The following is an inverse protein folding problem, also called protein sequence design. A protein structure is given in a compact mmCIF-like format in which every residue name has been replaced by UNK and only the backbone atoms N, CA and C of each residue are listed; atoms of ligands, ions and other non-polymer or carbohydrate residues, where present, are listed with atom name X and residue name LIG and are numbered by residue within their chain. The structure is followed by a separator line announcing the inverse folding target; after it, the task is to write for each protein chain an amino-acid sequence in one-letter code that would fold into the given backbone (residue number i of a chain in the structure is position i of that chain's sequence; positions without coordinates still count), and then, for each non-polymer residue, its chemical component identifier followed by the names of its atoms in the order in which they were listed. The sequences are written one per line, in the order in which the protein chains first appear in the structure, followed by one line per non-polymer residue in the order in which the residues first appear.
data_IF_284742807712
#
_entry.id   IF_284742807712
#
_cell.length_a   1.000
_cell.length_b   1.000
_cell.length_c   1.000
_cell.angle_alpha   90.00
_cell.angle_beta   90.00
_cell.angle_gamma   90.00
#
_symmetry.space_group_name_H-M   'P 1'
#
loop_
_entity.id
_entity.type
_entity.pdbx_description
1 polymer ?
#
# COMPACT_ATOMS: atom_id res chain seq x y z
N UNK A 1 109.18 123.57 -55.18
CA UNK A 1 108.54 124.81 -56.21
C UNK A 1 107.44 124.62 -56.50
N UNK A 2 106.32 125.16 -56.27
CA UNK A 2 105.75 125.47 -57.09
C UNK A 2 104.90 124.29 -57.77
N UNK A 3 104.29 123.37 -57.40
CA UNK A 3 103.08 122.85 -58.44
C UNK A 3 102.32 123.60 -59.47
N UNK A 4 102.12 123.21 -61.03
CA UNK A 4 102.26 124.15 -61.62
C UNK A 4 100.63 124.62 -61.67
N UNK A 5 100.33 126.13 -61.74
CA UNK A 5 98.67 126.92 -62.24
C UNK A 5 98.11 125.64 -62.85
N UNK A 6 97.99 125.16 -63.56
CA UNK A 6 97.55 123.83 -64.51
C UNK A 6 97.25 122.68 -63.73
N UNK A 7 97.74 122.28 -62.32
CA UNK A 7 97.51 121.45 -61.94
C UNK A 7 96.08 121.56 -60.45
N UNK A 8 96.74 122.57 -59.76
CA UNK A 8 95.75 123.80 -59.03
C UNK A 8 94.32 123.96 -59.66
N UNK A 9 94.22 124.50 -61.17
CA UNK A 9 92.88 124.76 -62.03
C UNK A 9 92.67 123.72 -62.08
N UNK A 10 92.81 122.56 -62.18
CA UNK A 10 92.74 121.04 -62.40
C UNK A 10 91.85 120.36 -61.30
N UNK A 11 92.65 120.76 -60.49
CA UNK A 11 91.52 119.81 -58.86
C UNK A 11 90.52 120.99 -58.48
N UNK A 12 90.76 122.10 -58.94
CA UNK A 12 89.26 123.45 -58.99
C UNK A 12 88.93 123.06 -59.41
N UNK A 13 88.54 122.55 -60.46
CA UNK A 13 87.42 122.30 -61.48
C UNK A 13 86.94 121.16 -60.94
N UNK A 14 88.01 119.97 -60.73
CA UNK A 14 87.48 118.73 -60.35
C UNK A 14 86.35 118.53 -59.03
N UNK A 15 86.70 119.41 -58.13
CA UNK A 15 86.37 119.93 -56.87
C UNK A 15 84.52 120.71 -57.11
N UNK A 16 84.93 121.07 -58.25
CA UNK A 16 84.02 122.20 -58.26
C UNK A 16 82.43 120.78 -58.86
N UNK A 17 82.90 120.25 -60.06
CA UNK A 17 82.28 119.11 -60.60
C UNK A 17 81.99 118.61 -59.59
N UNK A 18 82.44 117.76 -58.47
CA UNK A 18 82.31 116.94 -57.90
C UNK A 18 81.03 117.60 -56.79
N UNK A 19 80.95 118.74 -56.52
CA UNK A 19 80.32 119.70 -55.82
C UNK A 19 78.70 120.07 -56.81
N UNK A 20 78.37 120.18 -57.89
CA UNK A 20 77.77 120.40 -58.74
C UNK A 20 77.20 118.76 -58.56
N UNK A 21 77.79 117.45 -59.10
CA UNK A 21 77.22 116.53 -59.12
C UNK A 21 76.91 116.32 -57.64
N UNK A 22 77.54 116.31 -56.53
CA UNK A 22 76.46 116.16 -55.44
C UNK A 22 75.05 117.32 -55.03
N UNK A 23 75.32 118.68 -55.64
CA UNK A 23 73.67 118.69 -55.06
C UNK A 23 72.79 118.57 -56.21
N UNK A 24 73.38 118.21 -57.43
CA UNK A 24 72.57 117.59 -58.09
C UNK A 24 71.78 116.31 -58.19
N UNK A 25 72.86 115.48 -56.99
CA UNK A 25 71.96 113.80 -56.58
C UNK A 25 71.42 114.58 -55.56
N UNK A 26 71.65 115.51 -54.54
CA UNK A 26 71.02 115.74 -53.18
C UNK A 26 69.43 116.63 -53.67
N UNK A 27 69.56 117.47 -55.11
CA UNK A 27 68.15 117.60 -55.61
C UNK A 27 67.50 116.76 -55.80
N UNK A 28 68.25 115.56 -56.67
CA UNK A 28 67.47 114.45 -57.18
C UNK A 28 66.52 113.88 -56.14
N UNK A 29 67.43 113.53 -54.74
CA UNK A 29 66.97 112.71 -53.41
C UNK A 29 66.33 113.29 -53.23
N UNK A 30 65.95 115.28 -52.83
CA UNK A 30 65.12 115.94 -51.88
C UNK A 30 63.97 115.47 -52.95
N UNK A 31 63.81 115.76 -54.54
CA UNK A 31 62.60 115.44 -55.55
C UNK A 31 61.89 114.39 -55.45
N UNK A 32 62.65 112.89 -54.88
CA UNK A 32 62.53 111.72 -54.75
C UNK A 32 61.97 111.56 -53.54
N UNK A 33 62.09 112.00 -52.44
CA UNK A 33 61.34 112.40 -51.19
C UNK A 33 60.54 112.87 -51.25
N UNK A 34 60.22 113.99 -52.00
CA UNK A 34 58.89 115.07 -52.04
C UNK A 34 57.77 114.12 -52.86
N UNK A 35 58.39 113.63 -54.14
CA UNK A 35 57.74 113.04 -54.97
C UNK A 35 56.93 111.24 -53.92
N UNK A 36 57.45 110.92 -53.19
CA UNK A 36 57.35 109.81 -52.13
C UNK A 36 56.50 110.14 -51.56
N UNK A 37 56.39 111.14 -50.41
CA UNK A 37 55.56 111.98 -49.46
C UNK A 37 54.47 112.47 -50.22
N UNK A 38 54.47 113.62 -51.66
CA UNK A 38 53.39 113.55 -52.03
C UNK A 38 51.93 111.93 -52.25
N UNK A 39 52.89 111.53 -53.18
CA UNK A 39 52.14 109.68 -53.43
C UNK A 39 51.51 109.08 -51.94
N UNK A 40 52.64 109.12 -51.14
CA UNK A 40 52.24 109.11 -49.87
C UNK A 40 50.62 109.33 -49.23
N UNK A 41 51.20 110.66 -48.79
CA UNK A 41 49.71 112.18 -48.94
C UNK A 41 48.52 111.58 -49.82
N UNK A 42 48.64 111.65 -51.02
CA UNK A 42 47.55 111.79 -52.39
C UNK A 42 46.79 109.84 -51.77
N UNK A 43 47.81 108.61 -51.38
CA UNK A 43 47.31 107.39 -51.36
C UNK A 43 46.40 107.23 -49.72
N UNK A 44 47.05 108.56 -48.93
CA UNK A 44 46.27 108.61 -47.63
C UNK A 44 45.15 109.22 -47.64
N UNK A 45 45.02 110.38 -48.42
CA UNK A 45 43.78 111.02 -48.95
C UNK A 45 42.71 110.38 -49.45
N UNK A 46 42.81 109.30 -50.30
CA UNK A 46 42.64 108.52 -51.13
C UNK A 46 41.90 107.54 -50.09
N UNK A 47 42.75 107.09 -49.18
CA UNK A 47 42.43 105.83 -48.22
C UNK A 47 40.95 106.36 -47.30
N UNK A 48 41.56 108.16 -46.71
CA UNK A 48 40.24 108.74 -46.01
C UNK A 48 38.79 109.13 -46.43
N UNK A 49 39.03 109.27 -48.37
CA UNK A 49 37.74 109.70 -48.95
C UNK A 49 37.48 108.15 -49.07
N UNK A 50 37.65 107.26 -49.64
CA UNK A 50 37.24 106.13 -49.38
C UNK A 50 36.53 104.96 -48.32
N UNK A 51 37.03 106.01 -46.89
CA UNK A 51 36.33 105.62 -45.86
C UNK A 51 37.04 104.31 -45.00
N UNK A 52 38.62 103.78 -45.55
CA UNK A 52 39.25 102.81 -45.21
C UNK A 52 40.23 103.07 -44.37
N UNK A 53 40.13 104.03 -43.78
CA UNK A 53 41.15 104.69 -42.65
C UNK A 53 41.03 104.37 -41.19
N UNK A 54 39.44 104.19 -41.10
CA UNK A 54 38.68 103.62 -39.97
C UNK A 54 38.73 101.87 -39.78
N UNK A 55 38.94 101.66 -41.22
CA UNK A 55 39.03 99.78 -41.01
C UNK A 55 40.38 99.49 -41.11
N UNK A 56 41.19 100.12 -41.69
CA UNK A 56 42.85 99.51 -41.58
C UNK A 56 43.45 99.31 -40.24
N UNK A 57 42.90 100.11 -38.96
CA UNK A 57 43.01 100.16 -37.88
C UNK A 57 42.21 98.75 -37.07
N UNK A 58 41.07 98.49 -37.84
CA UNK A 58 40.10 97.45 -36.94
C UNK A 58 40.21 95.68 -37.94
N UNK A 59 41.17 95.80 -38.78
CA UNK A 59 40.79 94.70 -40.15
C UNK A 59 41.80 93.63 -39.20
N UNK A 60 43.13 93.71 -38.37
CA UNK A 60 43.50 92.20 -37.36
C UNK A 60 42.33 92.48 -36.47
N UNK A 61 41.57 93.62 -35.47
CA UNK A 61 40.49 92.78 -34.33
C UNK A 61 39.46 92.07 -35.47
N UNK A 62 38.80 92.21 -36.37
CA UNK A 62 38.16 91.61 -36.73
C UNK A 62 38.42 90.56 -37.56
N UNK A 63 39.78 89.82 -37.84
CA UNK A 63 40.16 88.83 -38.43
C UNK A 63 40.08 87.92 -37.17
N UNK A 64 40.69 88.44 -35.67
CA UNK A 64 40.64 87.40 -34.11
C UNK A 64 39.06 87.15 -33.95
N UNK A 65 38.87 88.39 -33.78
CA UNK A 65 36.69 88.17 -33.57
C UNK A 65 36.51 87.40 -34.62
N UNK A 66 37.01 86.87 -35.94
CA UNK A 66 36.22 85.74 -37.05
C UNK A 66 36.59 84.77 -36.69
N UNK A 67 38.11 84.31 -36.06
CA UNK A 67 38.66 83.15 -35.50
C UNK A 67 38.54 82.53 -34.54
N UNK A 68 38.44 83.62 -33.37
CA UNK A 68 37.43 83.42 -32.26
C UNK A 68 35.76 82.62 -32.29
N UNK A 69 35.46 83.67 -33.09
CA UNK A 69 33.86 83.05 -33.91
C UNK A 69 33.90 81.57 -34.55
N UNK A 70 34.90 80.95 -35.17
CA UNK A 70 34.94 79.80 -35.77
C UNK A 70 35.26 78.84 -35.06
N UNK A 71 36.44 79.07 -33.87
CA UNK A 71 36.35 78.17 -32.86
C UNK A 71 35.72 77.61 -32.04
N UNK A 72 34.75 78.97 -31.52
CA UNK A 72 33.78 78.52 -31.02
C UNK A 72 32.55 77.60 -31.84
N UNK A 73 32.63 77.98 -32.67
CA UNK A 73 31.31 77.10 -33.62
C UNK A 73 32.25 76.08 -33.77
N UNK A 74 33.46 75.76 -34.15
CA UNK A 74 34.03 74.53 -34.35
C UNK A 74 34.28 73.68 -33.11
N UNK A 75 33.79 74.10 -31.97
CA UNK A 75 33.62 73.68 -30.60
C UNK A 75 32.30 73.53 -30.51
N UNK A 76 31.47 74.00 -31.05
CA UNK A 76 29.65 73.78 -30.42
C UNK A 76 29.08 72.42 -30.65
N UNK A 77 29.86 71.44 -32.24
CA UNK A 77 29.52 70.52 -32.84
C UNK A 77 29.60 69.36 -32.12
N UNK A 78 30.82 69.42 -31.52
CA UNK A 78 31.94 68.34 -30.23
C UNK A 78 30.80 68.40 -28.71
N UNK A 79 30.50 69.39 -28.36
CA UNK A 79 29.88 69.86 -27.67
C UNK A 79 28.48 69.01 -27.62
N UNK A 80 27.81 69.93 -28.83
CA UNK A 80 26.40 68.96 -28.68
C UNK A 80 26.52 67.51 -28.88
N UNK A 81 27.22 66.66 -29.24
CA UNK A 81 27.45 65.79 -29.62
C UNK A 81 27.76 65.00 -28.17
N UNK A 82 28.57 65.26 -27.49
CA UNK A 82 29.13 64.84 -26.54
C UNK A 82 27.35 64.26 -25.56
N UNK A 83 26.85 65.93 -25.26
CA UNK A 83 25.72 65.70 -24.60
C UNK A 83 24.60 64.92 -25.27
N UNK A 84 24.49 64.86 -26.40
CA UNK A 84 23.96 63.90 -26.91
C UNK A 84 24.25 62.60 -26.85
N UNK A 85 25.13 61.95 -26.67
CA UNK A 85 25.60 60.91 -25.81
C UNK A 85 25.55 60.53 -24.31
N UNK A 86 25.99 61.83 -24.10
CA UNK A 86 25.74 61.69 -22.45
C UNK A 86 24.04 61.32 -22.30
N UNK A 87 23.45 62.08 -22.65
CA UNK A 87 21.51 61.74 -22.59
C UNK A 87 21.16 60.51 -23.01
N UNK A 88 21.92 59.87 -24.01
CA UNK A 88 21.71 58.76 -24.53
C UNK A 88 22.13 57.30 -23.42
N UNK A 89 23.36 57.47 -23.33
CA UNK A 89 23.58 56.79 -22.20
C UNK A 89 22.98 56.60 -20.69
N UNK A 90 22.47 57.82 -20.09
CA UNK A 90 21.76 58.24 -19.05
C UNK A 90 20.33 57.46 -19.47
N UNK A 91 19.73 57.25 -20.84
CA UNK A 91 18.73 56.56 -20.79
C UNK A 91 18.90 55.32 -20.70
N UNK A 92 19.63 54.95 -21.49
CA UNK A 92 19.93 53.44 -20.91
C UNK A 92 19.91 53.09 -20.06
N UNK A 93 20.82 53.52 -18.66
CA UNK A 93 20.71 53.32 -17.61
C UNK A 93 20.08 53.41 -16.87
N UNK A 94 18.75 54.41 -17.44
CA UNK A 94 17.50 54.45 -16.41
C UNK A 94 16.61 53.13 -16.62
N UNK A 95 16.68 52.94 -18.18
CA UNK A 95 15.87 51.45 -18.67
C UNK A 95 16.66 50.61 -18.22
N UNK A 96 17.99 50.63 -17.64
CA UNK A 96 18.63 49.27 -16.85
C UNK A 96 18.24 49.01 -15.53
N UNK A 97 17.98 50.25 -14.67
CA UNK A 97 17.89 50.17 -13.68
C UNK A 97 16.02 49.84 -13.45
N UNK A 98 15.49 50.50 -14.35
CA UNK A 98 13.56 49.92 -14.54
C UNK A 98 13.45 48.61 -14.52
N UNK A 99 14.52 48.05 -15.58
CA UNK A 99 14.37 46.11 -15.76
C UNK A 99 15.10 45.57 -14.30
N UNK A 100 15.93 46.06 -13.85
CA UNK A 100 16.56 45.63 -12.54
C UNK A 100 15.49 45.78 -11.62
N UNK A 101 14.82 46.93 -11.61
CA UNK A 101 13.86 46.68 -10.35
C UNK A 101 12.93 46.01 -10.72
N UNK A 102 11.92 46.08 -11.57
CA UNK A 102 10.80 45.05 -12.67
C UNK A 102 11.14 43.48 -11.68
N UNK A 103 12.77 43.20 -11.99
CA UNK A 103 13.60 41.87 -11.89
C UNK A 103 13.33 41.65 -10.11
N UNK A 104 13.59 42.41 -9.74
CA UNK A 104 13.45 42.66 -8.00
C UNK A 104 12.07 41.99 -7.49
N UNK A 105 11.10 43.13 -7.74
CA UNK A 105 9.84 43.00 -7.87
C UNK A 105 9.35 41.18 -8.27
N UNK A 106 9.48 40.81 -9.36
CA UNK A 106 9.23 39.35 -10.13
C UNK A 106 9.78 38.53 -8.57
N UNK A 107 11.27 38.93 -8.57
CA UNK A 107 11.74 37.52 -7.69
C UNK A 107 11.06 37.64 -6.23
N UNK A 108 10.91 39.09 -6.11
CA UNK A 108 9.76 39.20 -3.96
C UNK A 108 8.90 38.37 -4.41
N UNK A 109 7.80 38.58 -5.81
CA UNK A 109 6.70 37.97 -5.30
C UNK A 109 6.94 36.15 -5.52
N UNK A 110 7.63 35.83 -6.43
CA UNK A 110 8.02 34.45 -6.54
C UNK A 110 8.71 33.96 -4.79
N UNK A 111 9.24 35.11 -4.50
CA UNK A 111 9.63 34.73 -2.96
C UNK A 111 8.20 34.28 -1.96
N UNK A 112 7.52 35.44 -1.74
CA UNK A 112 6.12 35.25 -0.93
C UNK A 112 5.03 34.28 -1.40
N UNK A 113 5.33 33.61 -2.75
CA UNK A 113 4.42 32.61 -3.39
C UNK A 113 5.20 31.16 -2.67
N UNK A 114 6.16 31.08 -3.02
CA UNK A 114 7.39 30.22 -2.49
C UNK A 114 7.20 30.25 -0.86
N UNK A 115 7.06 31.11 -0.02
CA UNK A 115 6.78 31.11 1.23
C UNK A 115 5.05 30.84 1.42
N UNK A 116 4.34 31.26 0.99
CA UNK A 116 3.17 31.08 0.88
C UNK A 116 2.66 29.05 1.00
N UNK A 117 3.30 28.66 0.04
CA UNK A 117 3.52 27.58 -0.27
C UNK A 117 4.16 26.41 0.62
N UNK A 118 5.23 27.15 1.18
CA UNK A 118 5.68 26.22 2.28
C UNK A 118 4.90 26.11 3.64
N UNK A 119 4.50 27.62 4.20
CA UNK A 119 3.26 27.45 5.04
C UNK A 119 2.00 26.79 5.04
N UNK A 120 1.33 26.66 3.75
CA UNK A 120 0.43 25.70 3.55
C UNK A 120 0.81 24.33 3.66
N UNK A 121 2.07 23.87 3.22
CA UNK A 121 2.31 22.73 3.53
C UNK A 121 2.62 22.12 4.85
N UNK A 122 2.89 23.03 5.29
CA UNK A 122 3.13 22.84 7.21
C UNK A 122 2.23 22.90 7.75
N UNK A 123 0.97 23.85 7.46
CA UNK A 123 -0.21 23.51 7.77
C UNK A 123 -0.77 22.03 7.64
N UNK A 124 -1.02 21.91 5.91
CA UNK A 124 -1.52 20.18 6.04
C UNK A 124 -0.55 19.23 6.64
N UNK A 125 0.38 19.29 7.00
CA UNK A 125 1.41 18.56 7.89
C UNK A 125 0.80 18.37 9.10
N UNK A 126 0.56 19.49 9.95
CA UNK A 126 0.31 19.68 11.08
C UNK A 126 -1.45 19.02 11.02
N UNK A 127 -1.96 19.66 10.41
CA UNK A 127 -3.76 18.87 10.16
C UNK A 127 -3.31 17.37 10.40
N UNK A 128 -2.57 16.87 9.32
CA UNK A 128 -2.55 15.52 9.05
C UNK A 128 -1.76 14.42 10.27
N UNK A 129 -0.76 15.42 10.89
CA UNK A 129 -0.21 14.95 12.25
C UNK A 129 -1.73 14.59 13.40
N UNK A 130 -2.59 15.71 13.37
CA UNK A 130 -3.40 15.71 14.14
C UNK A 130 -4.14 14.77 13.96
N UNK A 131 -5.23 14.63 13.05
CA UNK A 131 -5.68 13.42 12.38
C UNK A 131 -5.35 12.46 12.64
N UNK A 132 -3.81 12.11 11.77
CA UNK A 132 -3.11 11.04 12.37
C UNK A 132 -3.17 10.28 14.09
N UNK A 133 -2.33 11.63 14.92
CA UNK A 133 -2.56 11.19 16.47
C UNK A 133 -3.45 10.77 16.74
N UNK A 134 -4.96 11.61 16.61
CA UNK A 134 -6.10 11.15 16.85
C UNK A 134 -6.64 9.70 16.58
N UNK A 135 -6.40 9.12 15.33
CA UNK A 135 -6.29 7.52 14.94
C UNK A 135 -5.66 6.90 15.43
N UNK A 136 -4.29 7.06 15.24
CA UNK A 136 -3.60 6.45 16.39
C UNK A 136 -3.90 6.22 18.07
N UNK A 137 -4.63 7.13 18.40
CA UNK A 137 -5.40 7.03 19.83
C UNK A 137 -6.61 6.09 19.87
N UNK A 138 -7.36 6.70 18.42
CA UNK A 138 -8.56 5.72 18.57
C UNK A 138 -8.31 4.18 18.49
N UNK A 139 -6.94 4.05 17.74
CA UNK A 139 -6.88 2.46 17.19
C UNK A 139 -5.91 1.54 19.06
N UNK A 140 -5.28 2.52 19.29
CA UNK A 140 -4.75 2.15 20.86
C UNK A 140 -5.91 1.76 21.54
N UNK A 141 -6.77 2.48 21.94
CA UNK A 141 -8.06 2.11 22.41
C UNK A 141 -8.78 0.92 22.68
N UNK A 142 -8.90 0.99 20.91
CA UNK A 142 -9.75 -0.33 20.41
C UNK A 142 -8.53 -1.41 20.46
N UNK A 143 -7.50 -1.33 20.85
CA UNK A 143 -6.22 -2.31 20.79
C UNK A 143 -6.34 -2.99 22.18
N UNK A 144 -6.37 -1.96 23.40
CA UNK A 144 -6.73 -2.15 25.17
C UNK A 144 -7.89 -2.56 25.24
N UNK A 145 -9.19 -2.40 24.47
CA UNK A 145 -10.40 -2.46 24.50
C UNK A 145 -10.58 -4.36 24.26
N UNK A 146 -10.35 -4.43 23.27
CA UNK A 146 -9.58 -5.82 22.25
C UNK A 146 -9.23 -6.57 23.09
N UNK A 147 -8.04 -6.14 23.55
CA UNK A 147 -6.89 -7.24 24.48
C UNK A 147 -7.74 -7.19 26.23
N UNK A 148 -8.21 -6.36 26.88
CA UNK A 148 -8.99 -6.21 27.99
C UNK A 148 -10.25 -7.54 27.57
N UNK A 149 -11.11 -7.47 26.50
CA UNK A 149 -11.90 -8.87 26.18
C UNK A 149 -11.20 -9.88 26.02
N UNK A 150 -10.10 -9.91 25.61
CA UNK A 150 -9.31 -11.37 25.33
C UNK A 150 -8.88 -11.88 26.78
N UNK A 151 -8.32 -11.22 27.47
CA UNK A 151 -8.36 -11.43 28.80
C UNK A 151 -9.47 -11.80 29.63
N UNK A 152 -10.71 -11.52 29.64
CA UNK A 152 -11.83 -11.62 29.87
C UNK A 152 -12.09 -13.23 29.57
N UNK A 153 -12.39 -13.46 28.04
CA UNK A 153 -12.91 -14.54 27.48
C UNK A 153 -11.60 -15.48 28.14
N UNK A 154 -10.21 -15.74 28.18
CA UNK A 154 -9.10 -16.46 28.57
C UNK A 154 -9.68 -16.48 30.06
N UNK A 155 -9.52 -15.32 30.89
CA UNK A 155 -9.78 -16.15 32.06
C UNK A 155 -11.31 -17.11 32.68
N UNK A 156 -12.52 -16.62 31.97
CA UNK A 156 -13.96 -17.07 31.61
C UNK A 156 -13.40 -18.91 30.94
N UNK A 157 -12.85 -18.93 29.91
CA UNK A 157 -12.10 -20.40 29.58
C UNK A 157 -11.63 -21.23 30.21
N UNK A 158 -10.51 -20.45 31.23
CA UNK A 158 -9.76 -21.00 32.19
C UNK A 158 -10.61 -21.60 33.70
N UNK A 159 -11.71 -20.81 34.02
CA UNK A 159 -12.64 -21.07 34.66
C UNK A 159 -13.54 -22.53 33.89
N UNK A 160 -13.97 -22.42 33.17
CA UNK A 160 -14.73 -23.44 32.26
C UNK A 160 -13.49 -24.58 31.87
N UNK A 161 -12.33 -23.92 31.81
CA UNK A 161 -11.90 -25.59 31.79
C UNK A 161 -11.70 -26.33 33.16
N UNK A 162 -11.23 -25.42 33.97
CA UNK A 162 -11.67 -26.09 35.75
C UNK A 162 -12.77 -26.67 35.93
N UNK A 163 -13.66 -26.20 35.87
CA UNK A 163 -14.81 -26.94 36.25
C UNK A 163 -15.52 -28.18 35.35
N UNK A 164 -15.19 -28.16 34.25
CA UNK A 164 -14.87 -29.47 33.39
C UNK A 164 -13.95 -30.58 33.82
N UNK A 165 -12.33 -29.90 34.02
CA UNK A 165 -11.91 -31.20 34.87
C UNK A 165 -12.13 -31.80 35.80
N UNK A 166 -12.83 -30.92 37.06
CA UNK A 166 -13.31 -31.17 38.56
C UNK A 166 -14.83 -32.09 37.95
N UNK A 167 -14.98 -31.87 36.91
CA UNK A 167 -16.31 -32.71 36.72
C UNK A 167 -15.93 -33.91 35.59
N UNK A 168 -15.08 -33.82 35.06
CA UNK A 168 -14.34 -35.34 34.28
C UNK A 168 -13.35 -35.99 35.44
N UNK A 169 -12.72 -35.54 36.32
CA UNK A 169 -12.23 -36.10 37.66
C UNK A 169 -13.81 -36.68 38.48
N UNK A 170 -14.75 -36.17 38.59
CA UNK A 170 -15.82 -36.94 39.36
C UNK A 170 -16.51 -37.98 37.79
N UNK A 171 -16.62 -37.88 36.86
CA UNK A 171 -17.10 -38.56 36.25
C UNK A 171 -15.95 -39.94 35.76
N UNK A 172 -14.58 -39.66 36.34
CA UNK A 172 -14.08 -40.87 36.07
C UNK A 172 -13.35 -41.64 37.34
N UNK A 173 -14.07 -40.98 38.64
CA UNK A 173 -14.09 -41.92 39.91
C UNK A 173 -15.06 -42.54 39.80
N UNK A 174 -16.40 -41.80 39.40
CA UNK A 174 -17.64 -42.71 39.07
C UNK A 174 -17.38 -44.25 37.73
N UNK A 175 -16.56 -43.79 37.16
CA UNK A 175 -16.58 -44.20 35.98
C UNK A 175 -15.45 -45.47 36.12
N UNK A 176 -14.42 -45.53 37.25
CA UNK A 176 -13.76 -46.17 37.90
C UNK A 176 -14.42 -47.15 39.21
N UNK A 177 -15.34 -46.71 39.99
CA UNK A 177 -15.86 -47.36 41.15
C UNK A 177 -17.33 -48.18 40.14
N UNK A 178 -17.79 -47.50 38.78
CA UNK A 178 -18.60 -48.37 37.91
C UNK A 178 -17.59 -49.92 37.69
N UNK A 179 -16.44 -49.83 37.35
CA UNK A 179 -15.27 -50.48 36.89
C UNK A 179 -14.84 -51.76 37.17
N UNK A 180 -14.87 -51.33 39.23
CA UNK A 180 -14.43 -52.01 40.22
C UNK A 180 -16.22 -52.34 40.59
N UNK A 181 -16.71 -52.13 40.02
CA UNK A 181 -18.35 -52.84 40.46
C UNK A 181 -18.73 -53.98 39.56
N UNK A 182 -18.28 -53.68 38.15
CA UNK A 182 -18.33 -54.36 37.33
C UNK A 182 -17.08 -55.49 36.72
N UNK A 183 -16.10 -55.24 38.11
CA UNK A 183 -15.09 -56.40 38.00
C UNK A 183 -15.47 -57.34 39.39
N UNK A 184 -16.48 -56.74 40.38
CA UNK A 184 -17.16 -57.65 41.63
C UNK A 184 -17.88 -58.46 41.07
N UNK A 185 -18.92 -57.93 40.19
CA UNK A 185 -20.29 -58.40 39.11
C UNK A 185 -19.09 -59.79 38.93
N UNK A 186 -18.37 -59.64 38.21
CA UNK A 186 -17.74 -60.63 37.44
C UNK A 186 -17.18 -61.77 37.91
N UNK A 187 -16.31 -60.88 39.11
CA UNK A 187 -15.94 -62.42 39.79
C UNK A 187 -17.35 -63.20 40.57
N UNK A 188 -18.12 -62.11 41.02
CA UNK A 188 -19.37 -63.19 41.01
C UNK A 188 -19.99 -64.09 40.41
N UNK A 189 -19.77 -63.62 38.96
CA UNK A 189 -19.96 -64.25 38.34
C UNK A 189 -20.01 -65.50 37.66
N UNK A 190 -18.26 -65.37 37.73
CA UNK A 190 -17.54 -66.55 37.77
C UNK A 190 -17.77 -67.61 39.11
N UNK A 191 -17.72 -67.02 40.33
CA UNK A 191 -18.29 -68.17 41.32
C UNK A 191 -19.40 -68.52 41.00
N UNK A 192 -20.38 -68.06 40.79
CA UNK A 192 -21.30 -68.55 39.97
C UNK A 192 -21.70 -69.35 39.41
N UNK A 193 -20.65 -69.00 38.05
CA UNK A 193 -20.99 -70.20 36.90
C UNK A 193 -20.20 -71.35 37.51
N UNK A 194 -19.08 -71.30 38.46
CA UNK A 194 -18.49 -72.43 39.05
C UNK A 194 -19.55 -73.12 40.06
N UNK A 195 -20.42 -72.49 40.67
CA UNK A 195 -21.33 -73.04 41.32
C UNK A 195 -22.09 -73.85 39.91
N UNK A 196 -22.88 -73.07 39.31
CA UNK A 196 -23.73 -73.64 38.47
C UNK A 196 -22.90 -75.08 37.78
N UNK A 197 -21.69 -75.13 37.19
CA UNK A 197 -20.61 -76.45 37.21
C UNK A 197 -20.75 -77.22 38.41
N UNK A 198 -20.35 -76.80 39.45
CA UNK A 198 -20.37 -77.75 40.40
C UNK A 198 -22.11 -78.54 40.74
N UNK A 199 -22.78 -77.65 40.00
CA UNK A 199 -24.15 -78.09 40.12
C UNK A 199 -24.70 -79.37 39.35
N UNK A 200 -24.33 -78.74 37.80
CA UNK A 200 -24.54 -79.53 36.93
C UNK A 200 -23.56 -80.93 36.59
N UNK A 201 -22.67 -80.31 37.19
CA UNK A 201 -21.64 -81.83 37.33
C UNK A 201 -22.22 -82.69 38.76
N UNK A 202 -23.05 -82.01 39.41
CA UNK A 202 -23.59 -83.10 40.59
C UNK A 202 -24.93 -83.62 39.62
N UNK A 203 -26.25 -83.05 39.17
CA UNK A 203 -27.27 -83.23 38.46
C UNK A 203 -26.82 -84.47 37.46
N UNK A 204 -25.26 -84.40 36.82
CA UNK A 204 -25.18 -84.91 36.15
C UNK A 204 -24.03 -86.07 36.80
N UNK A 205 -23.80 -85.98 37.82
CA UNK A 205 -24.00 -87.22 38.66
C UNK A 205 -24.82 -88.77 38.76
N UNK A 206 -25.74 -87.98 38.21
CA UNK A 206 -27.20 -88.69 38.75
C UNK A 206 -27.19 -88.41 40.51
N UNK A 207 -27.70 -87.44 40.97
CA UNK A 207 -27.74 -86.96 41.70
C UNK A 207 -29.63 -86.04 42.22
N UNK A 208 -30.21 -86.22 41.03
CA UNK A 208 -31.20 -85.51 41.11
C UNK A 208 -32.64 -86.75 40.18
N UNK A 209 -32.61 -87.83 39.75
CA UNK A 209 -32.63 -89.34 39.46
C UNK A 209 -33.33 -90.22 40.12
N UNK A 210 -32.25 -90.54 41.26
CA UNK A 210 -32.65 -91.77 42.41
C UNK A 210 -33.22 -91.08 43.63
N UNK A 211 -33.92 -90.42 43.44
CA UNK A 211 -35.29 -89.78 44.71
C UNK A 211 -36.40 -90.32 44.29
N UNK A 212 -36.72 -90.87 43.07
CA UNK A 212 -37.99 -91.47 42.17
C UNK A 212 -37.70 -92.52 41.53
N UNK A 213 -36.72 -93.13 42.09
CA UNK A 213 -36.31 -94.83 41.88
C UNK A 213 -35.60 -95.58 43.16
N UNK A 214 -35.56 -96.45 43.57
CA UNK A 214 -34.89 -97.13 44.53
C UNK A 214 -33.74 -97.44 43.92
N UNK A 215 -32.76 -96.50 44.50
CA UNK A 215 -31.67 -96.71 44.40
C UNK A 215 -30.98 -95.55 44.96
N UNK A 216 -29.51 -95.33 45.34
CA UNK A 216 -28.97 -93.74 46.58
C UNK A 216 -29.74 -92.32 46.37
N UNK A 217 -30.24 -91.62 46.60
CA UNK A 217 -29.71 -89.77 45.94
C UNK A 217 -29.96 -89.64 47.48
N UNK A 218 -29.16 -88.65 47.66
CA UNK A 218 -28.50 -87.33 49.07
C UNK A 218 -29.24 -86.03 49.04
N UNK A 219 -30.20 -85.88 49.77
CA UNK A 219 -30.96 -84.82 49.71
C UNK A 219 -30.02 -83.41 49.73
N UNK A 220 -28.62 -83.42 50.14
CA UNK A 220 -27.95 -82.49 50.12
C UNK A 220 -27.76 -82.06 48.07
N UNK A 221 -28.53 -82.67 47.28
CA UNK A 221 -28.61 -82.54 45.52
C UNK A 221 -29.89 -82.00 44.87
N UNK A 222 -30.83 -81.58 45.45
CA UNK A 222 -31.75 -80.79 45.01
C UNK A 222 -31.84 -79.18 45.84
N UNK A 223 -31.12 -79.40 46.73
CA UNK A 223 -30.96 -77.88 47.60
C UNK A 223 -29.92 -77.39 46.91
N UNK A 224 -28.69 -77.90 46.09
CA UNK A 224 -27.85 -77.39 45.75
C UNK A 224 -28.21 -76.89 45.07
N UNK A 225 -28.85 -77.58 43.86
CA UNK A 225 -29.24 -77.40 41.67
C UNK A 225 -29.91 -76.11 42.27
N UNK A 226 -31.06 -76.07 42.90
CA UNK A 226 -32.21 -74.83 43.32
C UNK A 226 -31.56 -73.50 43.42
N UNK A 227 -30.23 -73.68 44.69
CA UNK A 227 -29.61 -72.44 45.01
C UNK A 227 -28.91 -71.97 44.03
N UNK A 228 -28.17 -72.69 42.91
CA UNK A 228 -27.93 -71.86 42.14
C UNK A 228 -28.15 -72.00 40.69
N UNK A 229 -29.82 -71.99 40.54
CA UNK A 229 -30.35 -71.70 39.32
C UNK A 229 -30.66 -69.94 39.85
N UNK A 230 -31.19 -69.94 41.09
CA UNK A 230 -31.52 -68.78 41.67
C UNK A 230 -30.20 -67.84 41.97
N UNK A 231 -29.37 -68.70 42.28
CA UNK A 231 -28.05 -68.37 42.21
C UNK A 231 -27.96 -67.99 40.67
N UNK A 232 -28.53 -67.88 39.60
CA UNK A 232 -27.89 -67.58 38.37
C UNK A 232 -28.79 -66.50 37.71
N UNK A 233 -30.36 -66.65 37.68
CA UNK A 233 -31.05 -65.13 37.62
C UNK A 233 -30.87 -63.88 37.78
N UNK A 234 -30.49 -63.85 39.15
CA UNK A 234 -29.93 -62.88 40.54
C UNK A 234 -28.93 -62.07 39.84
N UNK A 235 -27.90 -62.29 39.40
CA UNK A 235 -26.38 -61.84 38.66
C UNK A 235 -26.76 -61.36 37.03
N UNK A 236 -27.46 -61.91 35.89
CA UNK A 236 -27.83 -61.23 34.77
C UNK A 236 -29.08 -60.23 34.78
N UNK A 237 -29.61 -60.59 36.12
CA UNK A 237 -30.73 -59.26 36.83
C UNK A 237 -29.69 -57.94 36.95
N UNK A 238 -28.76 -58.31 37.77
CA UNK A 238 -27.80 -57.07 38.32
C UNK A 238 -26.78 -56.67 37.71
N UNK A 239 -26.29 -57.30 36.40
CA UNK A 239 -25.44 -56.89 35.00
C UNK A 239 -26.12 -56.21 34.24
N UNK A 240 -27.48 -56.43 34.09
CA UNK A 240 -28.20 -55.50 33.48
C UNK A 240 -29.20 -54.31 33.90
N UNK A 241 -28.78 -54.14 35.05
CA UNK A 241 -29.70 -53.20 36.00
C UNK A 241 -28.65 -52.11 35.87
N UNK A 242 -27.71 -52.13 36.03
CA UNK A 242 -26.25 -51.23 35.67
C UNK A 242 -26.62 -50.40 34.65
N UNK A 243 -27.37 -50.98 33.73
CA UNK A 243 -27.04 -50.18 32.18
C UNK A 243 -28.74 -49.66 31.92
N UNK A 244 -29.85 -49.69 33.10
CA UNK A 244 -30.80 -49.10 33.01
C UNK A 244 -32.14 -50.37 32.05
N UNK A 245 -31.33 -51.23 32.54
CA UNK A 245 -32.55 -52.27 31.61
C UNK A 245 -33.25 -53.47 32.84
N UNK A 246 -34.39 -53.66 33.05
CA UNK A 246 -34.60 -54.08 34.62
C UNK A 246 -35.46 -55.69 33.92
N UNK A 247 -34.45 -56.74 34.09
CA UNK A 247 -34.95 -58.21 33.67
C UNK A 247 -35.91 -58.67 34.51
N UNK A 248 -37.45 -58.75 34.12
CA UNK A 248 -38.02 -60.37 35.52
C UNK A 248 -37.92 -61.07 35.07
N UNK A 249 -38.33 -62.04 36.45
CA UNK A 249 -37.86 -63.91 36.60
C UNK A 249 -39.45 -63.69 36.78
N UNK A 250 -40.20 -65.02 35.84
CA UNK A 250 -41.64 -65.32 36.32
C UNK A 250 -41.38 -67.51 36.00
N UNK A 251 -42.08 -67.63 37.11
CA UNK A 251 -42.08 -69.12 37.32
C UNK A 251 -43.57 -69.60 36.43
N UNK A 252 -42.75 -70.48 35.36
CA UNK A 252 -44.21 -71.28 34.64
C UNK A 252 -43.71 -72.13 34.90
N UNK A 253 -44.91 -73.47 34.93
CA UNK A 253 -44.76 -74.65 35.31
C UNK A 253 -43.24 -75.14 35.86
N UNK A 254 -43.31 -74.95 37.02
CA UNK A 254 -41.96 -75.07 37.94
C UNK A 254 -40.64 -75.14 36.80
N UNK A 255 -40.29 -74.24 36.04
CA UNK A 255 -39.36 -73.53 35.16
C UNK A 255 -39.32 -71.89 34.86
N UNK A 256 -37.98 -71.19 35.35
CA UNK A 256 -37.86 -70.04 35.64
C UNK A 256 -37.40 -69.87 34.62
N UNK A 257 -38.40 -68.48 33.96
CA UNK A 257 -38.13 -67.75 32.84
C UNK A 257 -37.75 -66.34 32.74
N UNK A 258 -36.75 -65.77 32.23
CA UNK A 258 -36.13 -64.61 32.16
C UNK A 258 -36.01 -63.76 31.11
N UNK A 259 -37.38 -62.15 31.52
CA UNK A 259 -37.56 -61.61 30.05
C UNK A 259 -37.02 -59.74 30.41
N UNK A 260 -36.85 -59.24 29.74
CA UNK A 260 -36.79 -57.87 29.95
C UNK A 260 -37.05 -56.62 28.68
N UNK A 261 -37.51 -55.73 29.11
CA UNK A 261 -38.14 -54.53 28.75
C UNK A 261 -37.34 -54.02 28.06
N UNK A 262 -37.51 -53.84 26.54
CA UNK A 262 -36.10 -52.95 25.49
C UNK A 262 -37.37 -52.24 24.62
N UNK A 263 -37.38 -51.17 24.54
CA UNK A 263 -38.09 -49.98 23.41
C UNK A 263 -39.55 -50.48 24.03
N UNK A 264 -40.05 -50.58 25.35
CA UNK A 264 -41.83 -51.19 25.43
C UNK A 264 -42.06 -52.28 25.52
N UNK A 265 -41.30 -53.29 24.53
CA UNK A 265 -41.79 -54.57 25.00
C UNK A 265 -40.66 -55.67 25.81
N UNK A 266 -41.59 -56.94 26.88
CA UNK A 266 -41.10 -58.15 27.24
C UNK A 266 -40.24 -58.88 25.80
N UNK A 267 -39.16 -58.58 26.31
CA UNK A 267 -38.35 -59.34 24.74
C UNK A 267 -37.64 -61.08 26.21
N UNK A 268 -37.35 -61.97 25.18
CA UNK A 268 -36.91 -62.92 25.78
C UNK A 268 -35.12 -62.40 25.23
N UNK A 269 -34.46 -63.28 26.06
CA UNK A 269 -33.14 -62.58 26.64
C UNK A 269 -32.03 -62.53 25.81
N UNK A 270 -32.57 -64.02 24.67
CA UNK A 270 -31.79 -64.27 23.14
C UNK A 270 -31.87 -62.92 22.46
N UNK A 271 -33.43 -62.73 21.85
CA UNK A 271 -33.97 -61.94 20.85
C UNK A 271 -33.24 -60.12 21.31
N UNK A 272 -33.29 -59.84 22.77
CA UNK A 272 -32.35 -58.52 23.28
C UNK A 272 -31.07 -58.25 22.43
N UNK A 273 -30.17 -59.60 22.66
CA UNK A 273 -28.64 -59.23 22.74
C UNK A 273 -29.09 -58.66 20.72
N UNK A 274 -29.69 -59.00 19.75
CA UNK A 274 -29.50 -59.19 18.76
C UNK A 274 -30.01 -57.52 18.38
N UNK A 275 -31.06 -57.26 18.67
CA UNK A 275 -31.24 -55.53 18.85
C UNK A 275 -30.52 -54.52 19.05
N UNK A 276 -29.65 -55.49 20.13
CA UNK A 276 -28.77 -54.32 20.51
C UNK A 276 -27.80 -54.19 19.98
N UNK A 277 -27.15 -54.70 19.42
CA UNK A 277 -25.81 -54.90 18.04
C UNK A 277 -26.38 -53.85 17.13
N UNK A 278 -27.98 -54.03 16.62
CA UNK A 278 -27.84 -52.94 15.18
C UNK A 278 -28.48 -51.76 16.09
N UNK A 279 -28.80 -50.98 16.80
CA UNK A 279 -28.94 -49.73 17.45
C UNK A 279 -27.14 -49.53 17.72
N UNK A 280 -26.28 -50.06 18.14
CA UNK A 280 -24.53 -49.46 17.94
C UNK A 280 -24.47 -49.04 16.43
N UNK A 281 -24.97 -50.04 15.66
CA UNK A 281 -24.38 -49.25 13.84
C UNK A 281 -25.18 -48.41 14.03
N UNK A 282 -26.50 -48.02 14.10
CA UNK A 282 -27.72 -47.00 13.57
C UNK A 282 -26.72 -45.74 14.10
N UNK A 283 -26.62 -45.73 15.90
CA UNK A 283 -26.31 -44.56 16.26
C UNK A 283 -24.80 -43.77 16.06
N UNK A 284 -24.18 -44.75 15.20
CA UNK A 284 -22.58 -44.21 14.76
C UNK A 284 -22.58 -43.66 13.50
N UNK A 285 -23.60 -44.36 12.50
CA UNK A 285 -24.21 -42.93 10.96
C UNK A 285 -24.39 -41.83 11.77
N UNK A 286 -25.39 -41.86 12.71
CA UNK A 286 -25.76 -40.44 13.11
C UNK A 286 -25.13 -39.67 13.55
N UNK A 287 -24.13 -39.72 14.04
CA UNK A 287 -22.96 -38.99 14.37
C UNK A 287 -22.25 -38.36 13.33
N UNK A 288 -21.62 -39.58 12.55
CA UNK A 288 -21.05 -38.74 10.90
C UNK A 288 -21.88 -38.12 9.96
N UNK A 289 -23.07 -38.16 10.55
CA UNK A 289 -24.32 -37.52 9.02
C UNK A 289 -23.80 -35.82 10.11
N UNK A 290 -24.02 -36.09 11.42
CA UNK A 290 -24.02 -34.50 12.09
C UNK A 290 -22.64 -34.01 11.66
N UNK A 291 -21.79 -34.28 12.41
CA UNK A 291 -20.35 -33.77 11.59
C UNK A 291 -20.14 -33.22 10.76
N UNK A 292 -21.10 -34.24 9.59
CA UNK A 292 -20.65 -33.64 8.20
C UNK A 292 -21.75 -32.38 8.26
N UNK A 293 -22.79 -32.11 8.73
CA UNK A 293 -23.92 -31.40 8.38
C UNK A 293 -23.02 -29.55 9.36
N UNK A 294 -22.33 -30.14 10.47
CA UNK A 294 -21.42 -28.70 11.22
C UNK A 294 -20.85 -28.22 10.46
N UNK A 295 -19.74 -29.14 9.67
CA UNK A 295 -18.94 -28.50 8.97
C UNK A 295 -18.90 -27.62 7.31
N UNK A 296 -20.40 -28.28 6.61
CA UNK A 296 -21.25 -27.57 5.44
C UNK A 296 -21.46 -26.22 5.81
N UNK A 297 -22.21 -26.25 6.96
CA UNK A 297 -22.97 -25.38 7.92
C UNK A 297 -22.45 -23.81 8.02
N UNK A 298 -20.92 -24.48 9.02
CA UNK A 298 -20.17 -23.37 9.62
C UNK A 298 -19.28 -22.55 9.19
N UNK A 299 -18.85 -23.95 8.15
CA UNK A 299 -16.69 -23.20 7.37
C UNK A 299 -16.96 -22.04 6.54
N UNK A 300 -18.24 -22.58 5.93
CA UNK A 300 -18.52 -21.50 4.38
C UNK A 300 -18.42 -20.39 4.34
N UNK A 301 -18.70 -19.36 5.55
CA UNK A 301 -18.28 -18.28 5.87
C UNK A 301 -16.56 -17.54 6.00
N UNK A 302 -16.01 -18.28 6.68
CA UNK A 302 -14.64 -18.51 6.56
C UNK A 302 -13.68 -18.86 5.82
N UNK A 303 -14.21 -20.09 4.91
CA UNK A 303 -13.74 -20.51 3.92
C UNK A 303 -13.77 -19.45 2.56
N UNK A 304 -15.18 -18.84 2.24
CA UNK A 304 -15.45 -17.73 1.48
C UNK A 304 -14.10 -16.27 1.72
N UNK A 305 -14.09 -15.54 2.64
CA UNK A 305 -13.56 -14.95 3.17
C UNK A 305 -11.95 -15.63 2.50
N UNK A 306 -11.46 -16.40 2.98
CA UNK A 306 -9.47 -16.95 3.05
C UNK A 306 -9.93 -17.09 0.86
N UNK A 307 -10.85 -17.52 0.34
CA UNK A 307 -10.86 -17.77 -0.90
C UNK A 307 -10.80 -16.46 -1.54
N UNK A 308 -11.65 -15.62 -1.41
CA UNK A 308 -11.62 -14.36 -1.37
C UNK A 308 -10.11 -13.38 -1.33
N UNK A 309 -9.23 -13.71 -0.49
CA UNK A 309 -8.07 -13.38 -0.18
C UNK A 309 -7.12 -14.19 -1.23
N UNK A 310 -7.23 -15.42 -1.89
CA UNK A 310 -6.34 -16.21 -2.92
C UNK A 310 -6.52 -15.40 -3.92
N UNK A 311 -8.09 -15.11 -4.36
CA UNK A 311 -8.30 -14.76 -5.38
C UNK A 311 -7.88 -13.54 -5.92
N UNK A 312 -7.95 -12.38 -5.12
CA UNK A 312 -7.47 -11.16 -5.08
C UNK A 312 -6.22 -11.24 -5.34
N UNK A 313 -6.03 -11.89 -4.71
CA UNK A 313 -3.92 -11.73 -4.65
C UNK A 313 -3.60 -12.58 -5.75
N UNK A 314 -4.20 -13.63 -6.57
CA UNK A 314 -3.73 -14.10 -7.83
C UNK A 314 -3.86 -13.39 -9.14
N UNK A 315 -5.34 -12.26 -8.87
CA UNK A 315 -5.50 -11.42 -9.65
C UNK A 315 -4.94 -9.99 -9.52
N UNK A 316 -4.08 -9.74 -9.01
CA UNK A 316 -2.77 -8.57 -8.43
C UNK A 316 -1.48 -9.31 -9.75
N UNK A 317 -1.07 -10.18 -8.91
CA UNK A 317 -0.30 -11.24 -9.65
C UNK A 317 -0.08 -11.10 -11.24
N UNK A 318 -1.12 -11.42 -11.85
CA UNK A 318 -1.45 -11.47 -12.98
C UNK A 318 -1.12 -9.91 -13.50
N UNK A 319 -1.70 -8.76 -12.82
CA UNK A 319 -1.70 -7.71 -13.19
C UNK A 319 -0.36 -7.25 -13.25
N UNK A 320 0.26 -7.63 -12.21
CA UNK A 320 1.70 -7.34 -12.27
C UNK A 320 2.28 -7.60 -12.94
N UNK A 321 2.09 -9.50 -13.87
CA UNK A 321 3.03 -9.71 -14.85
C UNK A 321 2.57 -9.07 -15.84
N UNK A 322 1.23 -8.76 -16.58
CA UNK A 322 0.98 -7.94 -17.25
C UNK A 322 1.71 -6.66 -17.44
N UNK A 323 1.69 -6.11 -16.81
CA UNK A 323 2.53 -4.46 -16.54
C UNK A 323 4.06 -5.05 -17.03
N UNK A 324 4.60 -6.04 -16.31
CA UNK A 324 6.11 -6.41 -16.70
C UNK A 324 6.11 -6.46 -17.88
N UNK A 325 5.47 -7.52 -18.83
CA UNK A 325 5.27 -7.92 -20.22
C UNK A 325 5.04 -6.57 -21.05
N UNK A 326 4.17 -5.78 -21.39
CA UNK A 326 4.57 -4.17 -21.81
C UNK A 326 5.37 -3.55 -21.65
N UNK A 327 6.13 -3.63 -20.51
CA UNK A 327 7.16 -2.91 -20.62
C UNK A 327 8.35 -2.95 -21.93
N UNK A 328 8.27 -4.69 -22.28
CA UNK A 328 8.79 -5.43 -23.24
C UNK A 328 8.74 -5.93 -24.33
N UNK A 329 8.31 -4.96 -25.28
CA UNK A 329 7.94 -5.32 -26.60
C UNK A 329 8.76 -6.33 -27.02
N UNK A 330 7.70 -7.67 -27.35
CA UNK A 330 8.53 -8.44 -28.48
C UNK A 330 9.47 -7.89 -29.83
N UNK A 331 10.10 -8.89 -30.44
CA UNK A 331 11.55 -8.29 -31.45
C UNK A 331 10.47 -7.81 -32.55
N UNK A 332 9.27 -8.29 -32.74
CA UNK A 332 7.84 -8.04 -34.12
C UNK A 332 7.54 -6.72 -33.29
N UNK A 333 7.28 -5.73 -32.40
CA UNK A 333 6.65 -4.99 -31.82
C UNK A 333 5.82 -5.39 -31.06
N UNK A 334 5.23 -6.79 -31.14
CA UNK A 334 3.90 -6.92 -30.49
C UNK A 334 4.01 -6.99 -28.65
N UNK A 335 2.78 -6.63 -28.30
CA UNK A 335 2.60 -6.64 -26.86
C UNK A 335 1.87 -8.08 -26.57
N UNK A 336 2.31 -8.38 -25.09
CA UNK A 336 1.71 -9.83 -24.83
C UNK A 336 0.73 -9.18 -23.46
N UNK A 337 -0.43 -9.63 -23.75
CA UNK A 337 -0.66 -9.65 -22.43
C UNK A 337 -1.09 -10.83 -21.10
N UNK A 338 -1.07 -11.17 -19.87
CA UNK A 338 -1.93 -12.06 -19.37
C UNK A 338 -3.28 -12.04 -18.62
N UNK A 339 -4.45 -12.57 -19.03
CA UNK A 339 -5.73 -12.86 -19.12
C UNK A 339 -5.86 -13.74 -17.75
N UNK A 340 -6.53 -13.55 -16.91
CA UNK A 340 -7.24 -14.97 -16.02
C UNK A 340 -8.61 -14.15 -15.64
N UNK A 341 -9.16 -15.40 -16.56
CA UNK A 341 -10.70 -14.85 -16.36
C UNK A 341 -11.67 -16.40 -15.93
N UNK A 342 -12.84 -16.13 -15.91
CA UNK A 342 -13.64 -17.48 -15.37
C UNK A 342 -13.59 -18.20 -16.27
N UNK A 343 -13.91 -19.31 -16.14
CA UNK A 343 -14.27 -20.67 -17.08
C UNK A 343 -15.30 -20.53 -17.95
N UNK A 344 -15.70 -20.80 -18.86
CA UNK A 344 -16.81 -20.97 -19.95
C UNK A 344 -17.47 -21.65 -19.82
N UNK A 345 -17.15 -23.03 -19.39
CA UNK A 345 -18.27 -23.67 -19.52
C UNK A 345 -18.36 -24.29 -17.19
N UNK A 346 -17.91 -22.74 -16.41
CA UNK A 346 -18.24 -23.00 -15.21
C UNK A 346 -20.08 -22.41 -14.65
N UNK A 347 -19.88 -22.71 -13.66
CA UNK A 347 -20.98 -22.59 -12.89
C UNK A 347 -21.83 -21.25 -13.08
N UNK A 348 -22.62 -21.02 -13.96
CA UNK A 348 -23.52 -19.93 -13.60
C UNK A 348 -23.33 -18.91 -12.93
N UNK A 349 -23.53 -19.22 -11.50
CA UNK A 349 -23.54 -18.58 -10.69
C UNK A 349 -21.96 -18.30 -10.34
N UNK A 350 -20.76 -18.87 -10.73
CA UNK A 350 -19.81 -18.36 -10.47
C UNK A 350 -19.10 -16.71 -10.74
N UNK A 351 -20.03 -16.16 -11.78
CA UNK A 351 -19.47 -14.60 -12.25
C UNK A 351 -19.96 -14.50 -11.09
N UNK A 352 -21.05 -14.27 -10.55
CA UNK A 352 -21.50 -13.33 -9.69
C UNK A 352 -20.83 -13.81 -8.18
N UNK A 353 -20.13 -14.74 -7.96
CA UNK A 353 -19.61 -15.28 -6.75
C UNK A 353 -18.26 -14.26 -6.87
N UNK A 354 -17.63 -14.45 -8.03
CA UNK A 354 -16.45 -14.43 -8.07
C UNK A 354 -16.33 -12.82 -8.47
N UNK A 355 -17.38 -11.85 -9.07
CA UNK A 355 -17.63 -10.31 -8.79
C UNK A 355 -17.60 -10.14 -7.46
N UNK A 356 -18.00 -10.70 -6.16
CA UNK A 356 -17.99 -10.46 -4.59
C UNK A 356 -16.93 -10.82 -3.99
N UNK A 357 -16.21 -12.36 -4.28
CA UNK A 357 -15.01 -12.55 -4.31
C UNK A 357 -13.93 -11.36 -4.16
N UNK A 358 -13.90 -10.70 -4.80
CA UNK A 358 -12.92 -9.80 -5.97
C UNK A 358 -13.08 -8.47 -4.91
N UNK A 359 -14.23 -8.03 -4.46
CA UNK A 359 -14.39 -7.40 -3.69
C UNK A 359 -13.30 -7.45 -1.99
N UNK A 360 -13.88 -6.25 -1.19
CA UNK A 360 -12.95 -6.49 0.10
C UNK A 360 -14.57 -7.04 1.42
N UNK A 361 -13.52 -8.04 1.77
CA UNK A 361 -14.66 -8.80 2.76
C UNK A 361 -15.47 -8.25 3.71
N UNK A 362 -14.63 -6.77 3.81
CA UNK A 362 -15.56 -6.21 4.97
C UNK A 362 -16.41 -5.13 4.48
N UNK A 363 -16.92 -5.38 3.08
CA UNK A 363 -18.20 -4.63 2.18
C UNK A 363 -19.56 -5.92 2.17
N UNK A 364 -19.29 -7.11 2.54
CA UNK A 364 -20.24 -8.06 2.46
C UNK A 364 -21.29 -7.62 3.11
N UNK A 365 -22.49 -7.63 2.26
CA UNK A 365 -23.99 -7.96 3.10
C UNK A 365 -24.32 -9.17 3.24
N UNK A 366 -25.39 -9.37 4.23
CA UNK A 366 -25.85 -10.25 4.56
C UNK A 366 -26.01 -11.37 3.04
N UNK A 367 -27.03 -11.04 2.10
CA UNK A 367 -27.30 -11.79 1.15
C UNK A 367 -25.71 -12.42 0.28
N UNK A 368 -24.65 -11.02 0.13
CA UNK A 368 -23.77 -11.18 -0.46
C UNK A 368 -23.08 -12.82 0.33
N UNK A 369 -23.30 -12.75 1.88
CA UNK A 369 -22.72 -14.49 2.35
C UNK A 369 -23.63 -15.05 1.67
N UNK A 370 -25.06 -15.27 1.81
CA UNK A 370 -26.04 -16.26 1.79
C UNK A 370 -25.23 -16.73 -0.08
N UNK A 371 -25.38 -15.67 -1.59
CA UNK A 371 -24.63 -16.32 -2.17
C UNK A 371 -24.09 -16.73 -2.44
N UNK A 372 -22.61 -16.24 -1.65
CA UNK A 372 -21.28 -17.07 -1.77
C UNK A 372 -21.24 -17.75 -0.99
N UNK A 373 -22.30 -18.71 -0.19
CA UNK A 373 -22.68 -19.59 0.60
C UNK A 373 -22.82 -20.87 -0.13
N UNK A 374 -24.19 -20.45 -0.92
CA UNK A 374 -24.90 -21.42 -1.50
C UNK A 374 -23.97 -21.47 -2.99
N UNK A 375 -23.47 -20.90 -3.11
CA UNK A 375 -22.35 -21.15 -4.21
C UNK A 375 -21.07 -22.30 -3.83
N UNK A 376 -20.43 -22.19 -2.86
CA UNK A 376 -19.85 -22.87 -2.17
C UNK A 376 -20.45 -24.16 -1.84
N UNK A 377 -21.68 -24.73 -1.59
CA UNK A 377 -22.33 -25.34 -0.96
C UNK A 377 -22.76 -26.39 -2.48
N UNK A 378 -22.98 -25.36 -3.58
CA UNK A 378 -23.54 -26.20 -5.06
C UNK A 378 -21.79 -26.79 -5.46
N UNK A 379 -20.74 -25.98 -5.17
CA UNK A 379 -19.48 -26.95 -5.47
C UNK A 379 -19.09 -27.90 -4.87
N UNK A 380 -19.35 -27.97 -3.46
CA UNK A 380 -19.20 -29.62 -2.51
C UNK A 380 -20.19 -30.05 -3.24
N UNK A 381 -21.42 -30.23 -3.53
CA UNK A 381 -22.08 -31.17 -4.20
C UNK A 381 -21.63 -31.78 -5.15
N UNK A 382 -21.30 -30.69 -5.81
CA UNK A 382 -21.07 -31.46 -7.75
C UNK A 382 -19.63 -32.19 -7.62
N UNK A 383 -18.82 -31.96 -6.93
CA UNK A 383 -17.32 -32.97 -6.83
C UNK A 383 -18.13 -34.32 -5.94
N UNK A 384 -19.28 -34.03 -4.86
CA UNK A 384 -19.98 -35.40 -4.15
C UNK A 384 -20.55 -36.13 -5.30
N UNK A 385 -21.09 -35.39 -5.91
CA UNK A 385 -21.75 -36.47 -7.14
C UNK A 385 -20.86 -37.01 -8.43
N UNK A 386 -19.70 -36.38 -8.47
CA UNK A 386 -18.91 -36.98 -9.23
C UNK A 386 -17.73 -37.93 -8.78
N UNK A 387 -17.07 -37.47 -7.72
CA UNK A 387 -15.99 -38.67 -7.05
C UNK A 387 -17.13 -39.34 -5.09
N UNK A 388 -17.58 -40.21 -6.00
CA UNK A 388 -17.66 -41.51 -4.76
C UNK A 388 -16.86 -42.21 -4.07
N UNK A 389 -15.68 -42.09 -4.44
CA UNK A 389 -14.34 -42.62 -4.01
C UNK A 389 -12.85 -42.10 -2.98
N UNK A 390 -13.55 -40.93 -2.92
CA UNK A 390 -12.76 -40.00 -1.93
C UNK A 390 -12.68 -39.92 0.03
N UNK A 391 -12.20 -39.50 0.59
CA UNK A 391 -12.29 -39.19 1.72
C UNK A 391 -13.19 -37.84 1.69
N UNK A 392 -13.49 -37.27 2.92
CA UNK A 392 -14.48 -36.17 2.60
C UNK A 392 -13.14 -34.86 2.52
N UNK A 393 -12.38 -35.14 2.81
CA UNK A 393 -10.87 -33.95 3.05
C UNK A 393 -10.88 -33.65 1.94
N UNK A 394 -10.50 -34.58 1.24
CA UNK A 394 -10.34 -34.79 -0.46
C UNK A 394 -11.32 -34.23 -1.20
N UNK A 395 -12.33 -34.99 -1.02
CA UNK A 395 -13.55 -33.80 -1.64
C UNK A 395 -13.92 -32.74 -1.52
N UNK A 396 -13.54 -31.93 -0.39
CA UNK A 396 -13.56 -30.78 0.02
C UNK A 396 -12.21 -30.42 -0.39
N UNK A 397 -10.97 -30.39 -0.56
CA UNK A 397 -10.15 -29.85 -1.65
C UNK A 397 -9.73 -29.78 -2.93
N UNK A 398 -10.50 -30.49 -3.33
CA UNK A 398 -11.28 -30.27 -5.09
C UNK A 398 -12.21 -29.09 -4.81
N UNK A 399 -13.40 -29.26 -4.65
CA UNK A 399 -14.22 -28.49 -4.59
C UNK A 399 -13.77 -26.93 -4.37
N UNK A 400 -12.76 -26.85 -3.54
CA UNK A 400 -12.65 -25.32 -3.03
C UNK A 400 -10.90 -24.91 -3.38
N UNK A 401 -10.68 -25.95 -4.96
CA UNK A 401 -9.71 -25.07 -5.68
C UNK A 401 -10.10 -24.34 -6.46
N UNK A 402 -10.20 -22.88 -6.29
CA UNK A 402 -10.42 -21.74 -7.10
C UNK A 402 -9.92 -21.66 -7.78
N UNK A 403 -8.45 -22.70 -8.61
CA UNK A 403 -7.74 -22.55 -10.11
C UNK A 403 -8.35 -22.88 -10.55
N UNK A 404 -9.41 -24.13 -10.21
CA UNK A 404 -9.82 -24.78 -11.53
C UNK A 404 -11.31 -24.34 -12.01
N UNK A 405 -11.66 -23.03 -11.25
CA UNK A 405 -12.80 -21.89 -11.91
C UNK A 405 -12.31 -20.89 -12.65
N UNK A 406 -10.74 -20.89 -12.80
CA UNK A 406 -10.68 -20.12 -13.66
C UNK A 406 -9.33 -20.69 -14.74
N UNK A 407 -9.39 -19.96 -16.31
CA UNK A 407 -8.80 -19.76 -17.26
C UNK A 407 -7.53 -19.06 -17.15
N UNK A 408 -6.11 -19.35 -17.57
CA UNK A 408 -5.18 -18.73 -17.88
C UNK A 408 -4.84 -18.71 -19.30
N UNK A 409 -4.82 -17.75 -19.76
CA UNK A 409 -4.29 -17.56 -21.36
C UNK A 409 -3.84 -15.94 -21.68
N UNK A 410 -2.69 -16.52 -22.47
CA UNK A 410 -2.20 -15.08 -23.03
C UNK A 410 -2.76 -14.59 -24.77
N UNK A 411 -3.36 -13.28 -24.38
CA UNK A 411 -3.63 -12.75 -25.41
C UNK A 411 -2.84 -11.28 -25.88
N UNK A 412 -2.70 -11.30 -26.96
CA UNK A 412 -2.14 -10.42 -27.46
C UNK A 412 -2.75 -8.42 -28.23
#
# INVERSE_FOLDING_TARGET
MRLSVAERDAQRQQLTQRRVCLRETEARVGAAAEAFQRKTAERDATAVDLGLREWSDCLRSLEDALGEYQQALGSLWPAARERMFADQALREEQSRLENNRLREDRLHSAKQEAEQKTAAADAQLAVLHQTVGAAVEEVQRGLREVEGRLERIQREQQEAAQTLGGAQERVRLMASSIGDLEREIAADMANRTRAIEHLLRFANTGLLHLAAAEERYSDGAWERNQKSIYHHVQEVTNALQSHDYRPEHTTDNDVLVVTVLFQGERRRMNDFSFLLAEEIVNRGALLTAKEREVLENYLIHDVAVELGSLIRRAAELVRDMSKQLQLRPTSTGMMLQFKWEALSEGPAAFDEARKKLMGESSTWSQADRMLLGDFLQEQIRLVRETETTGTWAEQLAIALDYRRWHQFYVER
#
